data_IF_131018110176
#
_entry.id   IF_131018110176
#
_cell.length_a   1.000
_cell.length_b   1.000
_cell.length_c   1.000
_cell.angle_alpha   90.00
_cell.angle_beta   90.00
_cell.angle_gamma   90.00
#
_symmetry.space_group_name_H-M   'P 1'
#
loop_
_entity.id
_entity.type
_entity.pdbx_description
1 polymer ?
#
# COMPACT_ATOMS: atom_id res chain seq x y z
N UNK A 1 15.89 71.84 -38.73
CA UNK A 1 15.16 73.29 -38.03
C UNK A 1 15.40 73.09 -36.39
N UNK A 2 15.88 73.49 -35.71
CA UNK A 2 16.48 73.38 -34.47
C UNK A 2 18.04 72.73 -33.94
N UNK A 3 19.42 72.62 -33.49
CA UNK A 3 19.86 74.11 -32.87
C UNK A 3 18.93 74.29 -31.59
N UNK A 4 19.43 74.04 -31.01
CA UNK A 4 21.15 74.30 -29.73
C UNK A 4 21.71 73.57 -28.53
N UNK A 5 22.34 73.36 -28.15
CA UNK A 5 23.37 73.44 -27.30
C UNK A 5 22.43 74.00 -25.91
N UNK A 6 23.22 73.71 -24.91
CA UNK A 6 24.53 72.95 -24.20
C UNK A 6 24.76 73.56 -22.46
N UNK A 7 25.74 73.22 -22.24
CA UNK A 7 25.87 72.06 -20.40
C UNK A 7 26.66 72.91 -19.29
N UNK A 8 26.53 71.96 -17.99
CA UNK A 8 27.44 72.35 -16.89
C UNK A 8 27.19 71.53 -16.04
N UNK A 9 28.28 71.03 -15.25
CA UNK A 9 30.12 71.48 -15.62
C UNK A 9 30.66 70.28 -14.34
N UNK A 10 31.58 69.86 -14.86
CA UNK A 10 32.72 69.24 -14.28
C UNK A 10 32.58 68.83 -12.34
N UNK A 11 33.17 68.25 -11.88
CA UNK A 11 34.33 67.66 -10.91
C UNK A 11 34.96 66.40 -10.75
N UNK A 12 35.89 66.17 -11.26
CA UNK A 12 36.64 64.83 -10.48
C UNK A 12 37.24 65.24 -9.48
N UNK A 13 37.20 64.02 -8.59
CA UNK A 13 39.01 63.72 -7.95
C UNK A 13 39.07 62.18 -7.39
N UNK A 14 39.99 61.99 -7.82
CA UNK A 14 41.60 61.19 -7.46
C UNK A 14 41.93 60.27 -6.71
N UNK A 15 42.45 59.59 -7.06
CA UNK A 15 42.88 58.09 -6.14
C UNK A 15 43.95 58.50 -5.40
N UNK A 16 44.58 57.81 -4.73
CA UNK A 16 45.85 57.22 -5.26
C UNK A 16 45.87 55.72 -4.80
N UNK A 17 46.95 55.04 -4.99
CA UNK A 17 47.57 53.75 -4.49
C UNK A 17 48.33 53.96 -4.07
N UNK A 18 48.41 52.60 -3.02
CA UNK A 18 49.53 52.16 -2.36
C UNK A 18 48.87 51.26 -1.29
N UNK A 19 49.41 49.76 -1.06
CA UNK A 19 50.74 49.06 -1.66
C UNK A 19 50.77 47.70 -0.48
N UNK A 20 52.17 46.99 -1.22
CA UNK A 20 52.40 45.66 -0.33
C UNK A 20 51.87 45.27 0.32
N UNK A 21 51.49 43.72 0.27
CA UNK A 21 51.98 42.53 0.65
C UNK A 21 52.53 42.61 2.47
N UNK A 22 52.21 42.11 3.19
CA UNK A 22 52.60 41.31 4.69
C UNK A 22 51.65 40.15 5.05
N UNK A 23 52.88 39.23 5.00
CA UNK A 23 52.53 37.65 5.47
C UNK A 23 52.45 37.92 6.98
N UNK A 24 51.60 36.95 7.35
CA UNK A 24 51.66 36.54 8.95
C UNK A 24 51.10 35.29 9.01
N UNK A 25 51.36 34.15 8.86
CA UNK A 25 51.76 33.31 10.03
C UNK A 25 50.72 32.73 10.93
N UNK A 26 50.60 31.50 10.79
CA UNK A 26 50.17 30.08 11.43
C UNK A 26 50.60 30.37 12.88
N UNK A 27 49.97 30.11 13.63
CA UNK A 27 50.37 29.29 14.81
C UNK A 27 49.62 28.06 15.20
N UNK A 28 50.68 27.11 15.06
CA UNK A 28 50.80 25.90 15.41
C UNK A 28 50.75 25.59 16.64
N UNK A 29 49.98 24.66 17.24
CA UNK A 29 50.03 23.80 18.64
C UNK A 29 49.15 22.91 18.57
N UNK A 30 49.51 21.83 17.90
CA UNK A 30 50.21 20.43 18.78
C UNK A 30 49.55 20.34 20.13
N UNK A 31 48.42 19.24 19.99
CA UNK A 31 48.35 18.89 20.82
C UNK A 31 47.36 17.41 20.56
N UNK A 32 48.56 16.38 20.68
CA UNK A 32 48.04 15.36 20.47
C UNK A 32 47.65 14.36 21.05
N UNK A 33 46.12 13.99 20.80
CA UNK A 33 45.35 12.78 21.68
C UNK A 33 44.96 11.57 20.80
N UNK A 34 45.76 10.66 20.91
CA UNK A 34 45.63 9.43 20.17
C UNK A 34 44.63 8.88 21.20
N UNK A 35 43.46 8.18 20.54
CA UNK A 35 42.54 7.05 20.24
C UNK A 35 42.31 6.26 19.49
N UNK A 36 43.46 5.51 19.45
CA UNK A 36 43.65 3.57 18.46
C UNK A 36 42.46 2.96 19.07
N UNK A 37 41.77 2.91 18.50
CA UNK A 37 40.27 1.70 18.72
C UNK A 37 40.99 0.54 17.04
N UNK A 38 41.48 -0.59 17.94
CA UNK A 38 41.97 -1.37 17.64
C UNK A 38 41.09 -2.21 16.94
N UNK A 39 40.93 -2.51 15.77
CA UNK A 39 40.17 -3.68 14.94
C UNK A 39 40.85 -5.00 15.34
N UNK A 40 40.05 -5.18 16.19
CA UNK A 40 39.94 -6.98 17.13
C UNK A 40 39.11 -7.83 16.39
N UNK A 41 39.55 -8.79 15.41
CA UNK A 41 39.41 -9.91 14.75
C UNK A 41 39.44 -11.22 16.36
N UNK A 42 37.90 -11.25 16.81
CA UNK A 42 37.37 -11.81 17.69
C UNK A 42 37.05 -13.43 16.60
N UNK A 43 38.08 -14.26 16.91
CA UNK A 43 37.93 -15.54 16.35
C UNK A 43 37.33 -15.91 17.95
N UNK A 44 36.43 -16.69 17.77
CA UNK A 44 35.53 -17.16 18.31
C UNK A 44 36.04 -18.74 19.14
N UNK A 45 36.76 -18.66 20.04
CA UNK A 45 37.22 -19.45 21.17
C UNK A 45 35.90 -20.52 21.40
N UNK A 46 35.97 -21.52 20.85
CA UNK A 46 35.00 -22.75 21.81
C UNK A 46 35.75 -23.32 22.99
N UNK A 47 35.37 -22.91 24.22
CA UNK A 47 35.15 -23.50 25.77
C UNK A 47 34.49 -24.50 25.71
N UNK A 48 35.39 -25.69 25.50
CA UNK A 48 34.50 -27.19 26.06
C UNK A 48 34.71 -27.42 27.24
N UNK A 49 34.14 -25.93 28.47
CA UNK A 49 33.80 -26.49 29.46
C UNK A 49 32.89 -25.25 30.24
N UNK A 50 31.51 -25.92 30.37
CA UNK A 50 30.79 -25.88 31.79
C UNK A 50 29.47 -26.67 31.12
N UNK A 51 29.98 -28.34 31.46
CA UNK A 51 29.25 -29.17 31.66
C UNK A 51 28.35 -29.31 33.46
N UNK A 52 27.40 -28.97 33.23
CA UNK A 52 26.34 -28.76 34.37
C UNK A 52 25.70 -27.48 35.13
N UNK A 53 24.89 -27.13 34.28
CA UNK A 53 23.91 -25.91 35.21
C UNK A 53 22.78 -26.26 34.31
N UNK A 54 22.03 -26.87 34.99
CA UNK A 54 20.24 -27.00 34.53
C UNK A 54 19.38 -25.49 35.04
N UNK A 55 19.90 -24.53 33.85
CA UNK A 55 18.68 -23.24 33.73
C UNK A 55 17.64 -23.47 32.94
N UNK A 56 16.62 -23.42 33.12
CA UNK A 56 15.43 -23.80 32.25
C UNK A 56 15.45 -22.43 31.89
N UNK A 57 15.27 -22.04 30.80
CA UNK A 57 15.31 -20.39 30.32
C UNK A 57 13.95 -19.89 30.71
N UNK A 58 13.95 -19.28 31.25
CA UNK A 58 12.49 -18.67 31.75
C UNK A 58 11.82 -18.01 30.14
N UNK A 59 10.75 -18.37 30.05
CA UNK A 59 10.17 -18.03 29.20
C UNK A 59 9.13 -16.86 29.27
N UNK A 60 9.97 -15.49 29.03
CA UNK A 60 9.66 -14.11 29.14
C UNK A 60 7.97 -14.16 28.24
N UNK A 61 7.06 -15.03 28.52
CA UNK A 61 5.62 -14.70 27.69
C UNK A 61 5.68 -13.26 28.55
N UNK A 62 5.84 -12.42 27.23
CA UNK A 62 5.19 -10.86 27.29
C UNK A 62 3.54 -11.68 27.13
N UNK A 63 2.98 -11.42 28.62
CA UNK A 63 1.71 -11.69 29.05
C UNK A 63 0.96 -10.80 28.54
N UNK A 64 0.35 -10.11 27.49
CA UNK A 64 -0.39 -9.36 27.30
C UNK A 64 -1.50 -8.58 28.24
N UNK A 65 -1.49 -7.42 28.92
CA UNK A 65 -1.43 -6.95 29.93
C UNK A 65 -3.03 -6.44 30.53
N UNK A 66 -3.72 -7.20 29.20
CA UNK A 66 -5.06 -7.05 29.32
C UNK A 66 -5.94 -8.42 28.96
N UNK A 67 -6.63 -9.00 29.90
CA UNK A 67 -7.81 -10.41 29.97
C UNK A 67 -8.60 -9.96 28.51
N UNK A 68 -8.58 -10.85 27.51
CA UNK A 68 -9.03 -10.80 26.40
C UNK A 68 -11.11 -10.41 26.90
N UNK A 69 -11.30 -9.13 26.22
CA UNK A 69 -13.07 -8.37 26.49
C UNK A 69 -14.09 -9.73 26.02
N UNK A 70 -13.07 -10.65 24.82
CA UNK A 70 -14.15 -12.06 24.36
C UNK A 70 -13.51 -13.52 24.47
N UNK A 71 -14.15 -14.11 24.62
CA UNK A 71 -12.67 -15.81 24.68
C UNK A 71 -13.24 -15.95 22.65
N UNK A 72 -12.15 -16.93 22.16
CA UNK A 72 -12.14 -17.24 21.05
C UNK A 72 -13.37 -18.49 20.43
N UNK A 73 -13.98 -19.04 21.50
CA UNK A 73 -15.25 -20.09 21.21
C UNK A 73 -16.59 -19.15 21.08
N UNK A 74 -16.48 -17.60 21.64
CA UNK A 74 -17.91 -16.84 21.69
C UNK A 74 -17.23 -15.59 21.15
N UNK A 75 -17.32 -15.77 19.39
CA UNK A 75 -17.12 -14.85 19.02
C UNK A 75 -18.47 -14.15 18.62
N UNK A 76 -19.43 -14.52 18.07
CA UNK A 76 -20.84 -14.77 17.43
C UNK A 76 -21.92 -14.10 18.64
N UNK A 77 -21.90 -12.44 18.02
CA UNK A 77 -23.41 -11.93 18.72
C UNK A 77 -24.18 -11.12 17.91
N UNK A 78 -25.22 -11.46 18.22
CA UNK A 78 -26.45 -10.35 17.28
C UNK A 78 -25.60 -8.99 17.27
N UNK A 79 -25.82 -8.07 16.28
CA UNK A 79 -24.86 -6.35 16.43
C UNK A 79 -25.26 -5.53 17.35
N UNK A 80 -26.89 -5.42 17.55
CA UNK A 80 -27.51 -4.78 18.38
C UNK A 80 -27.04 -5.23 20.23
N UNK A 81 -26.78 -6.90 20.26
CA UNK A 81 -26.50 -7.71 21.53
C UNK A 81 -24.85 -7.32 21.93
N UNK A 82 -24.64 -6.89 20.81
CA UNK A 82 -23.06 -7.34 20.80
C UNK A 82 -22.16 -6.50 22.35
N UNK A 83 -21.30 -7.01 23.27
CA UNK A 83 -20.51 -6.64 24.29
C UNK A 83 -19.86 -5.27 23.82
N UNK A 84 -19.36 -5.13 22.49
CA UNK A 84 -18.43 -4.18 21.95
C UNK A 84 -19.68 -2.77 21.59
N UNK A 85 -19.01 -1.30 22.34
CA UNK A 85 -20.16 -0.84 21.59
C UNK A 85 -19.83 0.05 20.45
N UNK A 86 -18.74 -0.33 19.52
CA UNK A 86 -18.89 0.10 17.98
C UNK A 86 -19.57 -0.79 17.42
N UNK A 87 -19.87 -1.77 17.87
CA UNK A 87 -20.38 -3.52 16.83
C UNK A 87 -21.96 -2.79 17.33
N UNK A 88 -22.02 -2.33 18.06
CA UNK A 88 -23.80 -1.67 18.58
C UNK A 88 -23.82 -0.67 17.97
N UNK A 89 -23.05 0.31 17.42
CA UNK A 89 -23.16 1.88 16.78
C UNK A 89 -23.15 1.03 15.27
N UNK A 90 -22.47 0.36 14.68
CA UNK A 90 -22.98 -0.08 13.41
C UNK A 90 -24.35 -0.81 12.90
N UNK A 91 -24.72 -1.59 14.22
CA UNK A 91 -25.96 -2.27 14.14
C UNK A 91 -26.85 -0.66 13.56
N UNK A 92 -27.35 0.27 14.92
CA UNK A 92 -27.84 1.55 14.72
C UNK A 92 -27.96 2.28 13.74
N UNK A 93 -26.03 2.17 12.73
CA UNK A 93 -26.22 3.02 11.59
C UNK A 93 -27.29 2.01 10.45
N UNK A 94 -26.61 1.03 10.46
CA UNK A 94 -28.07 -0.30 9.32
C UNK A 94 -29.21 0.13 9.40
N UNK A 95 -29.31 -0.32 10.83
CA UNK A 95 -30.96 0.34 11.21
C UNK A 95 -31.63 1.76 10.70
N UNK A 96 -30.96 2.27 10.84
CA UNK A 96 -31.05 4.09 10.14
C UNK A 96 -30.92 4.23 8.69
N UNK A 97 -29.88 3.91 8.25
CA UNK A 97 -29.84 4.29 7.20
C UNK A 97 -30.22 2.41 5.54
N UNK A 98 -29.89 1.76 6.20
CA UNK A 98 -30.50 0.54 5.68
C UNK A 98 -31.90 -0.14 5.30
N UNK A 99 -32.10 -0.70 4.31
CA UNK A 99 -33.25 -1.01 3.31
C UNK A 99 -33.51 -2.22 3.35
N UNK A 100 -34.94 -2.45 3.80
CA UNK A 100 -35.66 -3.87 3.39
C UNK A 100 -35.76 -4.37 2.04
N UNK A 101 -35.11 -5.61 1.79
CA UNK A 101 -34.89 -6.26 0.77
C UNK A 101 -36.23 -6.30 -0.19
N UNK A 102 -37.60 -6.86 0.91
CA UNK A 102 -38.80 -7.41 0.54
C UNK A 102 -39.89 -6.08 0.22
N UNK A 103 -39.46 -4.80 1.19
CA UNK A 103 -39.76 -4.04 0.68
C UNK A 103 -39.89 -2.69 -0.56
N UNK A 104 -38.81 -3.32 -1.24
CA UNK A 104 -38.11 -2.49 -2.40
C UNK A 104 -38.68 -3.27 -3.57
N UNK A 105 -39.36 -4.56 -3.31
CA UNK A 105 -39.51 -5.53 -4.66
C UNK A 105 -41.38 -5.10 -4.71
N UNK A 106 -41.90 -5.57 -3.75
CA UNK A 106 -43.30 -5.05 -3.01
C UNK A 106 -43.84 -3.80 -3.08
N UNK A 107 -43.04 -2.63 -3.12
CA UNK A 107 -43.80 -1.35 -3.08
C UNK A 107 -42.53 -0.13 -3.52
N UNK A 108 -41.77 -0.46 -4.80
CA UNK A 108 -40.97 0.53 -5.32
C UNK A 108 -41.08 1.68 -5.15
N UNK A 109 -42.02 2.44 -5.52
CA UNK A 109 -42.91 3.57 -4.92
C UNK A 109 -42.70 4.50 -3.32
N UNK A 110 -43.04 3.09 -2.60
CA UNK A 110 -42.76 3.50 -1.19
C UNK A 110 -41.79 3.22 0.04
N UNK A 111 -41.59 4.44 0.25
CA UNK A 111 -40.10 3.99 1.58
C UNK A 111 -40.03 2.85 1.64
N UNK A 112 -38.75 1.98 1.87
CA UNK A 112 -38.50 0.66 2.22
C UNK A 112 -38.50 0.89 3.74
N UNK A 113 -38.58 0.58 4.47
CA UNK A 113 -38.92 0.04 5.78
C UNK A 113 -37.57 -0.19 6.34
N UNK A 114 -37.17 0.03 7.67
CA UNK A 114 -35.72 0.22 8.20
C UNK A 114 -35.44 -0.88 8.43
N UNK A 115 -34.25 -1.81 8.43
CA UNK A 115 -34.34 -3.16 8.58
C UNK A 115 -33.75 -3.40 10.45
N UNK A 116 -34.96 -3.80 11.09
CA UNK A 116 -35.11 -3.94 12.87
C UNK A 116 -34.76 -5.83 12.83
N UNK A 117 -35.55 -6.35 12.11
CA UNK A 117 -35.16 -7.82 12.32
C UNK A 117 -33.51 -8.48 11.79
N UNK A 118 -33.21 -8.67 13.38
CA UNK A 118 -31.81 -9.23 12.92
C UNK A 118 -31.88 -10.95 12.50
N UNK A 119 -31.18 -11.44 11.74
CA UNK A 119 -31.15 -12.90 11.69
C UNK A 119 -30.51 -13.80 12.43
N UNK A 120 -31.19 -14.54 13.22
CA UNK A 120 -30.41 -15.18 14.17
C UNK A 120 -29.04 -16.15 13.96
N UNK A 121 -28.85 -16.40 12.77
CA UNK A 121 -27.24 -17.22 12.43
C UNK A 121 -26.75 -16.53 11.93
N UNK A 122 -26.48 -14.85 11.32
CA UNK A 122 -25.28 -13.94 11.09
C UNK A 122 -25.37 -13.02 12.15
N UNK A 123 -26.33 -12.73 12.92
CA UNK A 123 -26.35 -11.69 13.85
C UNK A 123 -26.68 -9.75 13.09
N UNK A 124 -26.82 -9.75 11.92
CA UNK A 124 -26.90 -8.38 11.22
C UNK A 124 -28.81 -8.28 10.82
N UNK A 125 -28.84 -6.95 11.61
CA UNK A 125 -30.56 -6.44 11.03
C UNK A 125 -30.65 -6.60 9.75
N UNK A 126 -31.42 -7.17 9.16
CA UNK A 126 -31.85 -7.45 7.53
C UNK A 126 -33.04 -7.02 6.56
N UNK A 127 -33.84 -7.27 7.65
CA UNK A 127 -35.31 -7.20 7.22
C UNK A 127 -36.20 -6.40 8.03
N UNK A 128 -37.16 -5.60 7.44
CA UNK A 128 -37.99 -4.76 8.66
C UNK A 128 -39.02 -5.52 9.52
N UNK A 129 -39.10 -7.27 9.30
CA UNK A 129 -39.81 -7.93 10.29
C UNK A 129 -39.32 -9.23 9.98
N UNK A 130 -39.82 -10.02 10.63
CA UNK A 130 -39.84 -11.76 10.67
C UNK A 130 -40.11 -12.48 9.72
N UNK A 131 -41.87 -11.64 9.38
CA UNK A 131 -42.34 -11.80 7.77
C UNK A 131 -41.43 -11.80 6.71
N UNK A 132 -41.05 -10.67 6.63
CA UNK A 132 -40.65 -10.16 5.51
C UNK A 132 -38.91 -11.27 5.21
N UNK A 133 -38.42 -11.24 6.49
CA UNK A 133 -37.05 -12.51 6.56
C UNK A 133 -37.44 -13.37 6.32
N UNK A 134 -38.78 -14.13 6.30
CA UNK A 134 -39.30 -15.43 6.03
C UNK A 134 -39.80 -15.74 4.34
N UNK A 135 -40.03 -14.57 4.08
CA UNK A 135 -40.82 -14.48 2.38
C UNK A 135 -39.03 -14.31 1.41
N UNK A 136 -37.82 -13.87 2.08
CA UNK A 136 -36.52 -13.52 1.59
C UNK A 136 -35.29 -14.94 1.99
N UNK A 137 -35.73 -15.60 2.58
CA UNK A 137 -35.21 -16.77 3.08
C UNK A 137 -34.09 -17.56 2.20
N UNK A 138 -34.44 -17.66 1.38
CA UNK A 138 -34.03 -18.35 -0.12
C UNK A 138 -32.40 -17.22 -0.37
N UNK A 139 -32.88 -16.41 -0.98
CA UNK A 139 -31.92 -15.39 -1.01
C UNK A 139 -30.88 -15.12 0.00
N UNK A 140 -31.31 -14.28 0.91
CA UNK A 140 -30.68 -14.27 2.15
C UNK A 140 -29.42 -15.72 2.80
N UNK A 141 -30.12 -16.38 2.39
CA UNK A 141 -29.17 -17.53 2.21
C UNK A 141 -27.61 -17.84 1.88
N UNK A 142 -27.38 -17.16 0.65
CA UNK A 142 -26.54 -16.72 -0.15
C UNK A 142 -25.60 -15.78 0.60
N UNK A 143 -25.96 -15.03 1.02
CA UNK A 143 -25.31 -14.04 1.95
C UNK A 143 -24.84 -14.45 3.92
N UNK A 144 -25.72 -14.81 4.23
CA UNK A 144 -25.94 -15.36 5.74
C UNK A 144 -24.46 -15.54 5.68
N UNK A 145 -23.59 -16.37 5.16
CA UNK A 145 -22.78 -17.15 5.50
C UNK A 145 -21.44 -15.95 5.80
N UNK A 146 -21.32 -14.91 4.79
CA UNK A 146 -20.44 -13.85 4.65
C UNK A 146 -20.60 -13.00 5.71
N UNK A 147 -22.28 -12.95 6.08
CA UNK A 147 -22.36 -12.02 7.29
C UNK A 147 -22.04 -12.32 8.51
N UNK A 148 -22.01 -13.51 8.86
CA UNK A 148 -22.01 -14.06 10.14
C UNK A 148 -19.92 -14.43 10.04
N UNK A 149 -19.00 -14.20 9.34
CA UNK A 149 -18.07 -14.37 8.88
C UNK A 149 -17.34 -12.75 9.53
N UNK A 150 -18.18 -11.69 8.91
CA UNK A 150 -17.59 -10.66 9.01
C UNK A 150 -18.35 -10.28 10.30
N UNK A 151 -19.22 -10.69 10.93
CA UNK A 151 -19.81 -10.24 12.28
C UNK A 151 -18.41 -10.83 13.13
N UNK A 152 -18.11 -12.19 12.99
CA UNK A 152 -16.80 -13.10 14.20
C UNK A 152 -15.55 -12.07 13.77
N UNK A 153 -15.64 -11.91 12.67
CA UNK A 153 -13.77 -11.44 12.18
C UNK A 153 -13.81 -10.03 12.96
N UNK A 154 -14.61 -9.35 13.06
CA UNK A 154 -14.92 -8.10 14.02
C UNK A 154 -15.53 -7.79 15.19
N UNK A 155 -16.05 -9.00 16.08
CA UNK A 155 -15.67 -9.75 17.20
C UNK A 155 -14.21 -9.61 17.52
N UNK A 156 -13.51 -10.69 16.88
CA UNK A 156 -12.44 -11.24 16.80
C UNK A 156 -11.00 -9.83 16.85
N UNK A 157 -11.62 -8.89 15.85
CA UNK A 157 -10.11 -8.35 15.54
C UNK A 157 -10.10 -6.79 17.17
N UNK A 158 -11.86 -6.79 17.67
CA UNK A 158 -11.90 -6.40 19.18
C UNK A 158 -12.23 -6.75 20.41
N UNK A 159 -11.60 -7.82 20.22
CA UNK A 159 -11.52 -9.47 21.37
C UNK A 159 -10.55 -8.46 22.11
N UNK A 160 -9.36 -7.66 21.98
CA UNK A 160 -8.63 -7.12 22.73
C UNK A 160 -7.30 -8.28 22.93
N UNK A 161 -7.57 -9.58 22.49
CA UNK A 161 -6.83 -11.21 22.38
C UNK A 161 -5.22 -10.33 21.43
N UNK A 162 -3.80 -11.17 22.25
CA UNK A 162 -3.15 -11.28 21.72
C UNK A 162 -2.93 -11.84 19.84
N UNK A 163 -2.81 -11.33 18.74
CA UNK A 163 -3.39 -11.51 17.37
C UNK A 163 -1.10 -11.65 16.84
N UNK A 164 -1.61 -13.17 17.16
CA UNK A 164 -0.58 -14.28 17.21
C UNK A 164 -0.11 -13.82 15.03
N UNK A 165 -1.35 -13.88 14.27
CA UNK A 165 -1.37 -14.04 12.98
C UNK A 165 -0.54 -12.48 12.30
N UNK A 166 -0.10 -11.28 12.59
CA UNK A 166 -0.05 -10.26 13.10
C UNK A 166 2.10 -10.24 13.60
N UNK A 167 2.10 -11.08 14.13
CA UNK A 167 3.85 -11.41 14.22
C UNK A 167 4.42 -11.80 12.87
N UNK A 168 4.76 -10.67 11.95
CA UNK A 168 5.20 -10.63 11.02
C UNK A 168 6.73 -11.25 10.25
N UNK A 169 7.11 -12.08 10.05
CA UNK A 169 9.00 -12.37 9.48
C UNK A 169 9.77 -11.13 9.17
N UNK A 170 10.79 -11.21 9.31
CA UNK A 170 11.90 -10.04 8.81
C UNK A 170 12.48 -10.40 7.52
N UNK A 171 13.13 -9.82 7.67
CA UNK A 171 14.33 -10.46 5.99
C UNK A 171 14.66 -12.06 6.52
N UNK A 172 14.37 -12.42 4.81
CA UNK A 172 15.40 -13.96 4.96
C UNK A 172 16.59 -13.71 4.44
N UNK A 173 17.17 -14.94 4.22
CA UNK A 173 18.72 -15.33 3.15
C UNK A 173 18.38 -15.32 2.40
N UNK A 174 19.38 -14.71 1.63
CA UNK A 174 19.47 -14.61 -0.19
C UNK A 174 19.27 -15.77 -0.98
N UNK A 175 19.43 -17.10 -0.15
CA UNK A 175 19.20 -18.49 -0.81
C UNK A 175 17.42 -19.24 -0.74
N UNK A 176 16.99 -18.53 0.34
CA UNK A 176 15.58 -18.77 0.38
C UNK A 176 14.63 -18.58 -0.74
N UNK A 177 13.94 -19.33 -1.44
CA UNK A 177 13.31 -18.87 -2.44
C UNK A 177 11.68 -18.90 -2.18
N UNK A 178 11.15 -17.38 -2.50
CA UNK A 178 9.52 -17.27 -2.70
C UNK A 178 8.95 -17.45 -3.81
N UNK A 179 8.06 -18.16 -3.33
CA UNK A 179 6.86 -18.60 -3.75
C UNK A 179 5.38 -17.65 -3.81
N UNK A 180 4.68 -16.97 -5.10
CA UNK A 180 4.36 -16.11 -5.10
C UNK A 180 3.16 -16.26 -5.85
N UNK A 181 2.80 -17.96 -5.30
CA UNK A 181 1.65 -18.58 -6.34
C UNK A 181 0.11 -18.51 -6.01
N UNK A 182 0.25 -18.06 -4.31
CA UNK A 182 -1.10 -17.95 -3.62
C UNK A 182 -0.62 -17.50 -2.42
N UNK A 183 -1.76 -17.21 -1.48
CA UNK A 183 -1.44 -16.84 -0.08
C UNK A 183 -1.21 -17.94 0.39
N UNK A 184 -1.25 -18.99 0.92
CA UNK A 184 -0.36 -20.15 1.60
C UNK A 184 1.26 -20.61 0.98
N UNK A 185 1.29 -20.69 0.28
CA UNK A 185 2.85 -21.09 -0.41
C UNK A 185 3.36 -19.77 0.00
N UNK A 186 3.18 -18.61 -0.44
CA UNK A 186 3.78 -17.29 0.12
C UNK A 186 3.53 -17.07 1.85
N UNK A 187 2.93 -17.25 2.38
CA UNK A 187 3.28 -17.08 3.91
C UNK A 187 4.11 -18.50 4.35
N UNK A 188 4.02 -19.38 4.04
CA UNK A 188 5.02 -20.81 3.92
C UNK A 188 6.39 -20.27 3.78
N UNK A 189 7.14 -19.47 2.41
CA UNK A 189 7.75 -19.27 2.05
C UNK A 189 8.47 -18.36 2.72
N UNK A 190 7.91 -17.40 2.91
CA UNK A 190 8.29 -16.38 3.98
C UNK A 190 8.36 -16.65 5.60
N UNK A 191 7.86 -17.51 6.16
CA UNK A 191 8.24 -17.98 7.15
C UNK A 191 6.77 -17.45 8.00
N UNK A 192 5.52 -16.85 7.76
CA UNK A 192 4.91 -16.57 8.62
C UNK A 192 4.53 -17.81 9.28
N UNK A 193 4.21 -17.20 10.90
CA UNK A 193 3.54 -18.54 11.80
C UNK A 193 2.16 -19.29 10.64
N UNK A 194 2.48 -20.63 11.23
CA UNK A 194 1.34 -21.02 10.57
C UNK A 194 -0.35 -20.79 11.06
N UNK A 195 -0.90 -20.51 9.77
CA UNK A 195 -2.40 -20.29 9.81
C UNK A 195 -3.15 -21.25 10.35
N UNK A 196 -3.84 -21.62 11.19
CA UNK A 196 -4.74 -22.39 11.60
C UNK A 196 -5.85 -22.29 11.46
N UNK A 197 -6.46 -21.63 10.99
CA UNK A 197 -8.26 -20.83 10.62
C UNK A 197 -7.96 -19.83 9.63
N UNK A 198 -9.33 -19.74 8.88
CA UNK A 198 -9.87 -19.08 7.95
C UNK A 198 -9.62 -17.87 7.88
N UNK A 199 -10.32 -17.50 9.17
CA UNK A 199 -10.27 -15.86 10.20
C UNK A 199 -8.53 -15.30 9.87
N UNK A 200 -8.18 -16.54 10.53
CA UNK A 200 -6.76 -15.49 10.67
C UNK A 200 -6.38 -15.56 9.36
N UNK A 201 -6.45 -15.80 8.32
CA UNK A 201 -5.85 -15.95 7.21
C UNK A 201 -6.58 -14.86 6.53
N UNK A 202 -8.04 -14.17 6.86
CA UNK A 202 -8.85 -13.15 6.67
C UNK A 202 -8.07 -11.94 6.86
N UNK A 203 -7.60 -12.41 7.82
CA UNK A 203 -7.23 -10.91 8.89
C UNK A 203 -5.83 -10.78 8.41
N UNK A 204 -4.86 -11.21 7.98
CA UNK A 204 -3.61 -11.10 7.58
C UNK A 204 -3.53 -10.83 6.01
N UNK A 205 -4.50 -11.14 5.46
CA UNK A 205 -4.65 -11.08 3.92
C UNK A 205 -5.18 -9.55 3.74
N UNK A 206 -6.21 -9.18 4.53
CA UNK A 206 -6.55 -7.76 4.45
C UNK A 206 -5.41 -6.72 5.09
N UNK A 207 -4.62 -6.63 5.19
CA UNK A 207 -3.17 -5.79 6.12
C UNK A 207 -2.53 -6.30 5.15
N UNK A 208 -1.93 -7.32 4.38
CA UNK A 208 -1.15 -7.53 3.49
C UNK A 208 -1.28 -7.38 1.96
N UNK A 209 -2.48 -7.00 1.96
CA UNK A 209 -3.28 -7.33 0.13
C UNK A 209 -2.42 -5.92 -0.59
N UNK A 210 -2.84 -5.02 -0.07
CA UNK A 210 -1.67 -3.63 -0.45
C UNK A 210 -0.10 -4.10 -0.92
N UNK A 211 0.80 -4.13 0.12
CA UNK A 211 2.00 -4.27 0.24
C UNK A 211 2.58 -5.63 -0.95
N UNK A 212 1.57 -6.82 -1.15
CA UNK A 212 1.93 -7.85 -1.73
C UNK A 212 1.25 -7.70 -3.13
N UNK A 213 -0.08 -6.87 -3.57
CA UNK A 213 -0.29 -7.21 -4.41
C UNK A 213 1.04 -6.01 -5.79
N UNK A 214 1.35 -4.96 -4.70
CA UNK A 214 2.76 -4.53 -5.40
C UNK A 214 3.70 -5.39 -5.85
N UNK A 215 4.21 -5.45 -4.65
CA UNK A 215 5.31 -7.31 -4.55
C UNK A 215 5.07 -7.97 -5.71
N UNK A 216 3.68 -8.71 -6.11
CA UNK A 216 3.77 -9.56 -7.09
C UNK A 216 3.27 -9.18 -8.48
N UNK A 217 3.36 -8.14 -8.61
CA UNK A 217 3.60 -7.59 -10.02
C UNK A 217 5.03 -7.47 -10.48
N UNK A 218 5.72 -6.83 -9.59
CA UNK A 218 6.67 -5.83 -9.81
C UNK A 218 7.97 -7.40 -9.49
N UNK A 219 7.89 -8.66 -8.64
CA UNK A 219 8.74 -9.58 -8.44
C UNK A 219 9.16 -10.69 -9.63
N UNK A 220 10.29 -11.44 -9.62
CA UNK A 220 10.80 -12.13 -10.62
C UNK A 220 9.49 -13.38 -10.70
N UNK A 221 9.40 -14.13 -9.66
CA UNK A 221 8.08 -14.92 -9.25
C UNK A 221 6.54 -14.55 -9.75
N UNK A 222 6.47 -13.67 -9.88
CA UNK A 222 5.18 -12.91 -10.28
C UNK A 222 4.75 -13.83 -10.76
N UNK A 223 3.03 -14.49 -9.99
CA UNK A 223 2.21 -15.37 -10.45
C UNK A 223 1.37 -14.73 -11.62
N UNK A 224 2.03 -13.60 -11.84
CA UNK A 224 1.03 -12.95 -13.56
C UNK A 224 1.78 -13.68 -14.84
N UNK A 225 0.89 -14.30 -16.08
CA UNK A 225 1.79 -15.24 -17.00
C UNK A 225 1.36 -14.10 -17.88
N UNK A 226 2.65 -14.48 -19.10
CA UNK A 226 2.35 -13.83 -20.68
C UNK A 226 1.29 -14.32 -20.98
N UNK A 227 0.84 -13.70 -21.59
CA UNK A 227 -0.50 -13.91 -22.81
C UNK A 227 -2.01 -14.37 -21.96
N UNK A 228 -1.94 -14.90 -21.07
CA UNK A 228 -3.08 -15.35 -20.29
C UNK A 228 -3.35 -13.85 -19.06
N UNK A 229 -2.59 -13.08 -18.75
CA UNK A 229 -2.24 -11.99 -17.99
C UNK A 229 -2.06 -10.94 -18.52
N UNK A 230 -0.76 -10.75 -18.45
CA UNK A 230 0.27 -9.93 -19.34
C UNK A 230 0.40 -10.03 -20.85
N UNK A 231 0.14 -8.70 -21.22
CA UNK A 231 0.48 -8.52 -22.36
C UNK A 231 1.76 -8.44 -23.31
N UNK A 232 2.22 -8.36 -24.22
CA UNK A 232 3.61 -8.09 -24.70
C UNK A 232 4.33 -7.24 -23.96
N UNK A 233 3.15 -5.61 -24.65
CA UNK A 233 3.49 -4.43 -23.39
C UNK A 233 4.01 -4.80 -21.98
N UNK A 234 2.77 -5.30 -21.67
CA UNK A 234 3.02 -5.26 -20.48
C UNK A 234 4.65 -6.09 -19.49
N UNK A 235 5.10 -7.37 -20.50
CA UNK A 235 5.98 -7.89 -20.01
C UNK A 235 7.29 -6.74 -20.17
N UNK A 236 7.28 -6.52 -21.81
CA UNK A 236 8.52 -5.20 -21.91
C UNK A 236 8.58 -3.95 -20.67
N UNK A 237 7.45 -3.68 -20.10
CA UNK A 237 7.49 -2.81 -19.56
C UNK A 237 7.99 -3.11 -17.97
N UNK A 238 7.39 -4.43 -17.39
CA UNK A 238 7.49 -5.00 -16.36
C UNK A 238 9.52 -5.52 -15.99
N UNK A 239 9.56 -6.37 -17.39
CA UNK A 239 11.23 -6.68 -17.51
C UNK A 239 12.18 -5.49 -17.31
N UNK A 240 11.95 -4.36 -17.63
CA UNK A 240 12.40 -2.99 -17.39
C UNK A 240 12.60 -2.88 -15.59
N UNK A 241 11.75 -2.77 -15.21
CA UNK A 241 11.31 -2.19 -14.04
C UNK A 241 11.87 -4.13 -12.97
N UNK A 242 11.98 -4.80 -13.23
CA UNK A 242 12.49 -6.05 -12.80
C UNK A 242 14.18 -6.42 -13.07
N UNK A 243 14.60 -5.63 -14.00
CA UNK A 243 15.95 -5.79 -14.40
C UNK A 243 16.58 -4.35 -13.01
N UNK A 244 15.70 -3.32 -13.28
CA UNK A 244 16.49 -2.45 -12.21
C UNK A 244 15.98 -2.86 -10.93
N UNK A 245 14.67 -3.66 -10.44
CA UNK A 245 14.85 -4.07 -8.86
C UNK A 245 15.40 -5.30 -8.85
N UNK A 246 16.08 -6.53 -9.80
CA UNK A 246 17.30 -7.32 -9.65
C UNK A 246 18.56 -7.07 -10.45
N UNK A 247 19.54 -6.50 -10.08
CA UNK A 247 20.62 -6.08 -10.79
C UNK A 247 21.16 -7.78 -10.59
N UNK A 248 21.77 -7.64 -11.81
CA UNK A 248 22.52 -9.31 -11.93
C UNK A 248 23.76 -8.82 -10.98
N UNK A 249 24.09 -9.90 -10.34
CA UNK A 249 25.28 -9.66 -9.26
C UNK A 249 26.25 -9.58 -10.16
N UNK A 250 27.03 -8.35 -9.83
CA UNK A 250 28.67 -8.30 -10.32
C UNK A 250 29.51 -9.52 -9.99
N UNK A 251 30.18 -10.15 -10.14
CA UNK A 251 31.44 -11.29 -9.27
C UNK A 251 32.46 -10.68 -8.67
N UNK A 252 32.59 -10.17 -7.67
CA UNK A 252 33.52 -9.79 -6.80
C UNK A 252 33.26 -8.77 -6.18
N UNK A 253 31.92 -8.16 -5.57
CA UNK A 253 31.44 -7.46 -4.68
C UNK A 253 31.37 -8.13 -3.39
N UNK A 254 31.91 -8.04 -2.90
CA UNK A 254 31.59 -8.82 -1.44
C UNK A 254 30.61 -7.76 -0.64
N UNK A 255 29.64 -8.08 0.24
CA UNK A 255 28.48 -7.78 0.75
C UNK A 255 28.62 -6.82 2.39
N UNK A 256 29.96 -5.91 2.55
CA UNK A 256 30.02 -5.74 3.24
C UNK A 256 30.13 -4.17 3.15
N UNK A 257 30.30 -3.74 2.20
CA UNK A 257 30.10 -1.91 1.94
C UNK A 257 28.21 -1.84 1.58
N UNK A 258 28.10 -1.17 2.53
CA UNK A 258 26.42 -0.72 2.86
C UNK A 258 25.56 -0.93 1.48
N UNK A 259 24.29 -1.36 1.84
CA UNK A 259 23.24 -1.32 0.68
C UNK A 259 23.10 -0.20 0.15
N UNK A 260 23.54 0.98 1.06
CA UNK A 260 22.91 2.61 0.95
C UNK A 260 24.06 2.80 -0.02
N UNK A 261 24.34 2.39 -0.26
CA UNK A 261 26.08 2.52 -0.90
C UNK A 261 26.25 2.42 -2.91
N UNK A 262 25.37 1.00 -2.47
CA UNK A 262 25.12 0.13 -3.67
C UNK A 262 24.29 0.46 -4.73
N UNK A 263 22.92 0.66 -3.65
CA UNK A 263 21.63 1.23 -4.34
C UNK A 263 21.89 2.40 -5.21
N UNK A 264 22.18 2.00 -6.60
CA UNK A 264 22.32 3.25 -7.52
C UNK A 264 21.15 4.01 -7.91
N UNK A 265 20.02 3.21 -7.91
CA UNK A 265 18.53 4.12 -7.76
C UNK A 265 17.47 3.53 -6.95
N UNK A 266 16.56 4.93 -6.13
CA UNK A 266 15.87 4.07 -5.52
C UNK A 266 14.37 4.79 -6.40
N UNK A 267 13.89 3.60 -6.44
CA UNK A 267 12.48 2.84 -7.12
C UNK A 267 11.22 3.60 -6.41
N UNK A 268 10.44 4.66 -7.08
CA UNK A 268 9.31 5.47 -6.60
C UNK A 268 8.11 4.57 -7.15
N UNK A 269 7.25 4.03 -5.70
CA UNK A 269 5.67 3.88 -6.09
C UNK A 269 4.69 4.50 -5.30
N UNK A 270 4.30 5.32 -6.63
CA UNK A 270 3.12 6.28 -6.45
C UNK A 270 1.83 5.68 -6.56
N UNK A 271 1.00 5.36 -4.78
CA UNK A 271 -0.04 5.12 -4.89
C UNK A 271 -0.98 6.38 -4.49
N UNK A 272 -1.59 6.30 -5.63
CA UNK A 272 -2.54 7.70 -5.75
C UNK A 272 -4.53 7.63 -5.67
N UNK A 273 -4.54 8.13 -5.06
CA UNK A 273 -5.76 8.68 -4.40
C UNK A 273 -5.49 7.33 -3.12
N UNK A 274 -4.82 7.19 -2.10
CA UNK A 274 -4.74 6.61 -1.19
C UNK A 274 -5.16 7.00 0.26
N UNK A 275 -6.35 6.32 0.59
CA UNK A 275 -7.07 5.85 1.80
C UNK A 275 -6.08 5.16 2.94
N UNK A 276 -6.93 3.82 2.90
CA UNK A 276 -6.32 2.76 3.99
C UNK A 276 -5.14 2.13 3.55
N UNK A 277 -4.56 2.27 2.39
CA UNK A 277 -3.30 2.16 2.09
C UNK A 277 -2.14 3.01 2.74
N UNK A 278 -2.62 4.12 2.80
CA UNK A 278 -1.76 5.23 3.60
C UNK A 278 -1.50 5.54 5.15
N UNK A 279 -2.58 4.85 5.50
CA UNK A 279 -3.32 4.48 7.25
C UNK A 279 -2.26 2.78 7.85
N UNK A 280 -2.11 2.10 7.28
CA UNK A 280 -1.09 1.02 7.44
C UNK A 280 -0.39 1.75 8.16
N UNK A 281 0.46 0.86 9.31
CA UNK A 281 2.23 0.88 9.66
C UNK A 281 2.81 0.31 8.87
N UNK A 282 4.17 1.47 8.95
CA UNK A 282 5.13 1.12 8.20
C UNK A 282 5.98 -0.10 8.33
N UNK A 283 5.70 -0.63 9.25
CA UNK A 283 6.24 -2.57 9.09
C UNK A 283 5.40 -3.37 8.63
N UNK A 284 4.21 -3.07 8.14
CA UNK A 284 3.22 -3.96 6.86
C UNK A 284 4.18 -3.81 5.72
N UNK A 285 4.76 -2.64 5.16
CA UNK A 285 5.14 -2.32 4.06
C UNK A 285 6.60 -2.81 3.92
N UNK A 286 6.67 -3.19 5.27
CA UNK A 286 8.72 -4.04 4.76
C UNK A 286 8.68 -5.00 4.14
N UNK A 287 7.40 -5.72 4.75
CA UNK A 287 7.23 -7.04 4.09
C UNK A 287 7.38 -6.76 2.20
N UNK A 288 7.07 -5.57 1.55
CA UNK A 288 7.47 -5.81 0.12
C UNK A 288 9.37 -5.29 0.11
N UNK A 289 9.66 -4.89 1.27
CA UNK A 289 11.60 -4.47 1.23
C UNK A 289 12.08 -5.81 1.10
N UNK A 290 11.33 -6.74 2.28
CA UNK A 290 11.80 -7.91 2.67
C UNK A 290 11.82 -8.57 0.72
N UNK A 291 10.89 -8.35 0.17
CA UNK A 291 10.95 -8.96 -1.09
C UNK A 291 12.01 -8.76 -2.03
N UNK A 292 12.90 -7.39 -1.94
CA UNK A 292 13.78 -6.98 -2.71
C UNK A 292 14.88 -6.47 -1.89
N UNK A 293 15.55 -7.21 -1.57
CA UNK A 293 16.70 -7.26 -0.37
C UNK A 293 17.93 -6.23 -0.76
N UNK A 294 17.91 -5.86 -2.37
CA UNK A 294 19.09 -4.87 -2.91
C UNK A 294 18.63 -3.36 -2.90
N UNK A 295 17.08 -3.55 -3.14
CA UNK A 295 16.44 -2.10 -3.26
C UNK A 295 15.82 -1.04 -2.06
N UNK A 296 16.08 -0.03 -2.42
CA UNK A 296 15.44 1.18 -1.86
C UNK A 296 14.50 1.19 -2.35
N UNK A 297 13.14 1.71 -1.85
CA UNK A 297 11.86 2.10 -1.75
C UNK A 297 11.52 3.50 -1.40
N UNK A 298 10.83 4.48 -2.61
CA UNK A 298 10.38 5.55 -1.83
C UNK A 298 8.77 5.42 -2.33
N UNK A 299 7.73 5.42 -1.40
CA UNK A 299 6.48 5.11 -1.15
C UNK A 299 5.49 6.17 -1.08
N UNK A 300 4.84 7.18 -2.16
CA UNK A 300 4.36 7.88 -2.11
C UNK A 300 2.67 8.00 -2.36
N UNK A 301 2.35 8.31 -1.28
CA UNK A 301 0.89 8.71 -0.71
C UNK A 301 0.33 9.67 -1.48
N UNK A 302 -0.73 9.87 -2.13
CA UNK A 302 -1.40 11.40 -2.59
C UNK A 302 -2.99 10.53 -2.84
N UNK A 303 -3.20 12.09 -2.19
CA UNK A 303 -4.47 12.12 -2.34
C UNK A 303 -5.02 12.65 -0.71
N UNK A 304 -6.41 13.25 -0.78
CA UNK A 304 -7.03 14.45 0.46
C UNK A 304 -7.35 13.68 1.74
N UNK A 305 -7.04 12.06 1.73
CA UNK A 305 -6.96 11.41 2.79
C UNK A 305 -5.98 10.65 2.96
N UNK A 306 -4.50 10.45 2.47
CA UNK A 306 -3.09 10.56 2.82
C UNK A 306 -2.65 11.24 3.72
N UNK A 307 -2.92 10.67 5.10
CA UNK A 307 -2.19 11.29 5.69
C UNK A 307 -1.42 10.86 6.54
N UNK A 308 -0.12 10.82 7.48
CA UNK A 308 0.35 9.41 7.83
C UNK A 308 0.28 9.21 9.49
N UNK A 309 0.67 7.74 9.70
CA UNK A 309 0.04 7.58 11.11
C UNK A 309 0.51 8.47 11.68
N UNK A 310 -0.29 8.46 12.97
CA UNK A 310 -0.03 9.30 14.29
C UNK A 310 0.54 10.43 14.09
N UNK A 311 0.66 11.55 13.23
CA UNK A 311 0.25 12.67 13.37
C UNK A 311 -0.77 13.49 13.12
N UNK A 312 -1.35 14.42 13.63
CA UNK A 312 -2.09 15.12 13.77
C UNK A 312 -2.16 16.18 12.33
N UNK A 313 -1.05 17.01 12.08
CA UNK A 313 -0.62 17.81 11.10
C UNK A 313 -0.88 17.44 9.82
N UNK A 314 -1.99 17.78 8.97
CA UNK A 314 -2.44 18.64 7.57
C UNK A 314 -1.50 18.95 6.87
N UNK A 315 -0.47 19.27 6.86
CA UNK A 315 0.88 19.72 6.46
C UNK A 315 1.00 19.09 4.88
N UNK A 316 1.12 19.29 4.24
CA UNK A 316 1.63 18.18 2.79
C UNK A 316 2.74 17.55 2.85
N UNK A 317 3.53 16.79 1.70
CA UNK A 317 4.95 16.68 1.74
C UNK A 317 5.44 16.28 3.61
N UNK A 318 4.98 15.30 3.90
CA UNK A 318 5.38 14.33 5.56
C UNK A 318 6.31 13.60 4.90
N UNK A 319 7.61 13.23 5.31
CA UNK A 319 8.20 12.02 5.10
C UNK A 319 8.59 11.25 6.36
N UNK A 320 8.61 9.93 6.02
CA UNK A 320 9.04 8.85 7.10
C UNK A 320 9.84 8.13 6.89
N UNK A 321 11.15 8.08 7.31
CA UNK A 321 11.88 6.96 7.03
C UNK A 321 12.13 5.83 7.76
N UNK A 322 11.74 4.71 7.28
CA UNK A 322 12.11 3.58 7.96
C UNK A 322 12.80 2.23 7.83
N UNK A 323 13.79 2.25 7.89
CA UNK A 323 14.87 1.17 7.50
C UNK A 323 15.30 1.57 6.23
N UNK A 324 14.92 0.70 5.21
CA UNK A 324 15.27 0.85 3.60
C UNK A 324 13.90 1.49 2.98
N UNK A 325 12.88 1.79 3.48
CA UNK A 325 11.71 2.71 2.92
C UNK A 325 11.76 3.73 3.53
N UNK A 326 11.29 4.82 2.18
CA UNK A 326 10.75 6.30 2.52
C UNK A 326 9.22 6.51 2.26
N UNK A 327 8.40 7.17 3.48
CA UNK A 327 7.38 6.97 2.80
C UNK A 327 6.94 8.44 2.71
N UNK A 328 6.20 9.04 1.98
CA UNK A 328 6.04 10.51 1.16
C UNK A 328 4.73 10.25 1.40
N UNK A 329 4.21 11.63 1.92
CA UNK A 329 2.87 11.31 2.00
C UNK A 329 2.27 13.21 1.62
N UNK A 330 1.69 13.34 0.42
CA UNK A 330 0.98 14.05 0.14
C UNK A 330 -0.54 14.27 -0.07
N UNK A 331 -1.33 15.62 0.87
CA UNK A 331 -2.57 15.61 0.58
C UNK A 331 -3.41 16.46 -0.26
N UNK A 332 -2.64 16.72 -1.42
CA UNK A 332 -3.15 17.45 -2.57
C UNK A 332 -3.67 16.73 -3.59
N UNK A 333 -3.98 16.91 -4.36
CA UNK A 333 -4.54 16.60 -5.67
C UNK A 333 -3.71 16.34 -6.54
N UNK A 334 -3.61 15.20 -7.42
CA UNK A 334 -2.33 14.74 -7.96
C UNK A 334 -2.42 15.54 -9.09
N UNK A 335 -3.13 16.22 -9.58
CA UNK A 335 -2.57 17.18 -10.31
C UNK A 335 -1.50 18.36 -9.99
N UNK A 336 -1.75 18.61 -9.08
CA UNK A 336 -1.03 19.82 -8.22
C UNK A 336 0.57 19.00 -8.00
N UNK A 337 0.27 18.10 -7.43
CA UNK A 337 1.51 17.03 -6.88
C UNK A 337 2.54 16.69 -8.64
N UNK A 338 1.71 16.30 -9.15
CA UNK A 338 3.14 16.05 -10.68
C UNK A 338 3.87 16.74 -11.51
N UNK A 339 3.92 18.09 -11.04
CA UNK A 339 4.28 18.91 -11.78
C UNK A 339 6.30 18.81 -10.20
N UNK A 340 5.47 18.62 -8.77
CA UNK A 340 6.37 18.70 -8.31
C UNK A 340 6.87 17.37 -8.15
N UNK A 341 6.30 16.46 -8.17
CA UNK A 341 6.88 14.87 -8.23
C UNK A 341 7.61 14.33 -9.20
N UNK A 342 7.65 15.41 -10.42
CA UNK A 342 8.67 14.44 -12.04
C UNK A 342 10.12 15.30 -11.51
N UNK A 343 11.11 14.97 -12.43
CA UNK A 343 10.75 13.87 -13.62
C UNK A 343 10.09 12.52 -13.43
N UNK A 344 9.37 12.45 -14.30
CA UNK A 344 9.08 10.70 -14.20
C UNK A 344 9.79 10.04 -14.94
N UNK A 345 10.25 8.72 -14.69
CA UNK A 345 11.17 7.82 -15.41
C UNK A 345 10.50 6.51 -15.25
N UNK A 346 10.01 5.67 -16.40
CA UNK A 346 9.42 4.26 -16.76
C UNK A 346 10.16 3.31 -15.76
N UNK A 347 11.41 3.21 -16.14
CA UNK A 347 12.35 2.23 -15.83
C UNK A 347 12.30 2.05 -13.59
N UNK A 348 12.22 3.13 -13.23
CA UNK A 348 11.91 3.45 -12.04
C UNK A 348 10.79 4.24 -11.02
N UNK A 349 9.93 4.20 -11.81
CA UNK A 349 8.37 4.91 -11.11
C UNK A 349 7.40 3.86 -11.94
N UNK A 350 6.62 3.77 -10.84
CA UNK A 350 5.23 2.78 -11.26
C UNK A 350 4.29 3.59 -10.42
N UNK A 351 2.56 3.40 -10.59
CA UNK A 351 1.67 4.02 -10.32
C UNK A 351 0.52 2.57 -10.09
N UNK A 352 0.11 2.95 -9.09
CA UNK A 352 -1.26 2.14 -8.22
C UNK A 352 -2.20 2.75 -7.65
N UNK A 353 -2.90 2.01 -8.44
CA UNK A 353 -4.66 2.99 -7.89
C UNK A 353 -5.30 1.86 -7.41
N UNK A 354 -5.47 2.32 -5.83
CA UNK A 354 -6.42 0.50 -5.64
C UNK A 354 -7.62 1.09 -5.28
N UNK A 355 -8.72 0.55 -5.25
CA UNK A 355 -10.01 0.97 -5.77
C UNK A 355 -10.73 2.02 -6.36
N UNK A 356 -9.88 2.71 -7.36
CA UNK A 356 -10.10 4.21 -7.81
C UNK A 356 -11.86 4.32 -7.77
N UNK A 357 -12.17 3.90 -8.48
CA UNK A 357 -13.79 4.60 -8.79
C UNK A 357 -13.89 5.16 -10.19
N UNK A 358 -12.78 4.57 -10.80
CA UNK A 358 -13.21 5.52 -12.04
C UNK A 358 -13.97 5.98 -13.21
N UNK A 359 -15.04 4.81 -12.81
CA UNK A 359 -16.80 4.70 -13.49
C UNK A 359 -17.22 5.17 -12.64
N UNK A 360 -17.17 5.05 -11.30
CA UNK A 360 -18.12 5.95 -9.87
C UNK A 360 -18.79 7.17 -10.48
N UNK A 361 -20.15 7.59 -10.04
CA UNK A 361 -20.47 8.67 -10.48
C UNK A 361 -19.84 10.03 -9.57
N UNK A 362 -19.56 9.79 -8.55
CA UNK A 362 -19.11 10.72 -7.32
C UNK A 362 -17.40 11.19 -7.89
N UNK A 363 -16.75 10.25 -8.57
CA UNK A 363 -15.28 10.41 -8.52
C UNK A 363 -15.08 10.75 -9.60
N UNK A 364 -15.75 10.00 -10.56
CA UNK A 364 -15.57 10.05 -12.29
C UNK A 364 -14.87 11.30 -12.74
N UNK A 365 -15.30 12.74 -12.54
CA UNK A 365 -15.42 13.80 -12.33
C UNK A 365 -13.67 14.23 -12.18
N UNK A 366 -12.89 13.79 -10.77
CA UNK A 366 -12.10 13.72 -10.19
C UNK A 366 -10.94 13.22 -11.17
N UNK A 367 -11.15 11.66 -11.57
CA UNK A 367 -10.21 11.37 -12.42
C UNK A 367 -9.90 11.94 -13.49
N UNK A 368 -10.35 12.40 -14.41
CA UNK A 368 -10.74 12.74 -15.82
C UNK A 368 -9.74 13.57 -16.22
N UNK A 369 -9.12 14.56 -15.33
CA UNK A 369 -7.89 15.29 -15.41
C UNK A 369 -6.70 14.86 -15.28
N UNK A 370 -6.73 13.85 -14.44
CA UNK A 370 -5.52 12.68 -14.22
C UNK A 370 -5.16 11.86 -14.95
N UNK A 371 -6.28 10.93 -15.25
CA UNK A 371 -5.29 9.76 -16.36
C UNK A 371 -4.65 10.25 -17.40
N UNK A 372 -4.61 11.26 -18.47
CA UNK A 372 -4.26 12.22 -18.87
C UNK A 372 -2.49 12.33 -18.63
N UNK A 373 -2.35 12.59 -17.18
CA UNK A 373 -1.07 13.24 -17.31
C UNK A 373 -0.59 11.82 -16.74
N UNK A 374 -1.32 11.10 -15.64
CA UNK A 374 -0.41 9.91 -15.78
C UNK A 374 -0.17 9.00 -17.08
N UNK A 375 -0.72 9.07 -18.16
CA UNK A 375 -0.58 8.27 -19.21
C UNK A 375 0.85 9.10 -20.42
N UNK A 376 0.59 10.71 -19.77
CA UNK A 376 1.87 11.47 -20.01
C UNK A 376 3.34 10.94 -19.28
N UNK A 377 3.09 10.38 -18.59
CA UNK A 377 4.20 10.02 -17.59
C UNK A 377 5.27 8.60 -18.48
N UNK A 378 4.51 7.74 -19.10
CA UNK A 378 4.73 6.44 -19.67
C UNK A 378 5.19 5.50 -18.93
N UNK A 379 4.44 5.55 -17.57
CA UNK A 379 4.79 4.64 -16.54
C UNK A 379 4.15 3.42 -16.36
N UNK A 380 4.53 2.27 -15.92
CA UNK A 380 3.38 1.67 -15.72
C UNK A 380 2.39 1.64 -14.66
N UNK A 381 0.98 1.52 -14.90
CA UNK A 381 0.12 2.05 -14.00
C UNK A 381 -0.50 0.31 -13.91
N UNK A 382 -1.14 0.01 -12.74
CA UNK A 382 -1.90 -0.99 -12.21
C UNK A 382 -2.83 -0.13 -11.33
N UNK A 383 -4.48 -0.64 -11.64
CA UNK A 383 -5.37 -0.54 -10.39
C UNK A 383 -5.64 -2.08 -10.08
N UNK A 384 -6.23 -1.55 -9.17
CA UNK A 384 -7.46 -2.67 -9.15
C UNK A 384 -9.14 -1.93 -8.56
N UNK A 385 -9.67 -3.33 -8.32
CA UNK A 385 -11.01 -3.06 -7.85
C UNK A 385 -11.70 -4.21 -6.29
N UNK A 386 -12.93 -4.10 -6.27
CA UNK A 386 -13.40 -4.90 -4.96
C UNK A 386 -14.49 -5.63 -5.55
N UNK A 387 -14.59 -5.83 -6.61
CA UNK A 387 -15.29 -7.19 -7.50
C UNK A 387 -15.30 -6.83 -8.74
N UNK A 388 -15.77 -8.00 -9.16
CA UNK A 388 -16.01 -7.87 -10.78
C UNK A 388 -16.24 -6.79 -11.98
N UNK A 389 -17.28 -6.69 -11.14
CA UNK A 389 -18.40 -5.81 -11.84
C UNK A 389 -17.51 -3.84 -11.65
N UNK A 390 -17.02 -3.89 -10.49
CA UNK A 390 -16.04 -2.26 -10.33
C UNK A 390 -14.97 -2.32 -11.05
N UNK A 391 -14.50 -3.16 -11.48
CA UNK A 391 -13.17 -3.66 -12.15
C UNK A 391 -13.61 -3.63 -13.98
N UNK A 392 -14.65 -3.98 -14.18
CA UNK A 392 -14.77 -3.75 -15.62
C UNK A 392 -15.66 -2.84 -16.09
N UNK A 393 -16.40 -2.13 -15.33
CA UNK A 393 -16.89 -0.90 -15.20
C UNK A 393 -15.57 0.45 -15.06
N UNK A 394 -14.73 0.54 -14.62
CA UNK A 394 -13.59 0.92 -14.84
C UNK A 394 -12.94 1.23 -15.73
N UNK A 395 -12.50 -0.34 -16.15
CA UNK A 395 -11.83 -0.97 -17.91
C UNK A 395 -12.52 0.11 -19.18
N UNK A 396 -13.88 -0.47 -19.46
CA UNK A 396 -15.08 0.03 -20.06
C UNK A 396 -15.13 1.90 -20.26
N UNK A 397 -14.60 1.93 -19.02
CA UNK A 397 -14.83 3.70 -18.87
C UNK A 397 -13.23 4.05 -19.87
N UNK A 398 -12.21 3.52 -19.43
CA UNK A 398 -11.09 3.88 -19.81
C UNK A 398 -10.94 3.41 -21.13
N UNK A 399 -11.58 2.34 -21.97
CA UNK A 399 -11.48 2.14 -22.88
C UNK A 399 -12.70 3.04 -24.31
N UNK A 400 -13.99 3.65 -23.54
CA UNK A 400 -14.50 4.65 -23.81
C UNK A 400 -14.04 5.94 -23.57
N UNK A 401 -13.24 6.33 -23.02
CA UNK A 401 -12.47 7.29 -23.30
C UNK A 401 -11.82 7.80 -24.56
N UNK A 402 -11.32 6.95 -25.16
CA UNK A 402 -10.48 6.87 -26.16
C UNK A 402 -9.19 7.53 -26.18
N UNK A 403 -8.33 7.19 -25.35
CA UNK A 403 -7.13 7.27 -24.91
C UNK A 403 -5.83 6.48 -25.55
N UNK A 404 -5.07 7.38 -25.85
CA UNK A 404 -3.40 6.66 -26.34
C UNK A 404 -2.76 5.75 -25.04
N UNK A 405 -3.32 4.83 -24.83
CA UNK A 405 -2.68 3.56 -24.26
C UNK A 405 -2.29 2.40 -24.95
N UNK A 406 -1.23 1.49 -23.81
CA UNK A 406 -1.19 0.19 -24.29
C UNK A 406 -1.63 -0.58 -22.93
N UNK A 407 -2.99 -1.65 -23.32
CA UNK A 407 -3.02 -2.46 -22.11
C UNK A 407 -1.78 -3.17 -21.50
N UNK A 408 -1.22 -3.24 -20.02
CA UNK A 408 -0.28 -4.27 -19.94
C UNK A 408 -0.66 -5.44 -18.80
N UNK A 409 -1.36 -5.25 -18.41
CA UNK A 409 -2.41 -6.44 -17.57
C UNK A 409 -3.75 -6.59 -18.37
N UNK A 410 -4.51 -7.41 -18.65
CA UNK A 410 -5.68 -7.98 -18.60
C UNK A 410 -6.64 -7.67 -17.00
N UNK A 411 -7.63 -7.18 -17.22
CA UNK A 411 -8.58 -7.03 -15.98
C UNK A 411 -8.51 -9.02 -15.51
N UNK A 412 -8.00 -9.27 -14.35
CA UNK A 412 -8.72 -10.45 -13.61
C UNK A 412 -8.19 -10.34 -12.43
N UNK A 413 -8.71 -11.30 -11.44
CA UNK A 413 -8.42 -11.68 -10.08
C UNK A 413 -7.11 -11.67 -9.46
N UNK A 414 -7.33 -10.94 -8.43
CA UNK A 414 -5.72 -10.56 -7.55
C UNK A 414 -5.49 -11.79 -7.08
N UNK A 415 -4.54 -12.75 -7.35
CA UNK A 415 -4.11 -13.26 -6.32
C UNK A 415 -3.72 -13.22 -4.79
N UNK A 416 -3.30 -12.38 -4.18
CA UNK A 416 -3.30 -11.29 -3.10
C UNK A 416 -4.56 -10.58 -3.18
N UNK A 417 -5.35 -10.40 -3.45
CA UNK A 417 -6.86 -10.10 -3.19
C UNK A 417 -6.82 -9.88 -1.37
N UNK A 418 -7.45 -8.84 -0.67
CA UNK A 418 -7.79 -9.78 0.98
C UNK A 418 -9.14 -10.65 0.62
N UNK A 419 -8.83 -11.95 1.42
CA UNK A 419 -9.97 -12.64 1.40
C UNK A 419 -11.36 -12.08 2.63
N UNK A 420 -10.85 -11.67 3.40
CA UNK A 420 -11.49 -10.38 4.29
C UNK A 420 -13.12 -9.82 3.79
N UNK A 421 -14.37 -10.37 3.47
CA UNK A 421 -15.37 -9.43 3.12
C UNK A 421 -15.41 -8.39 3.84
N UNK A 422 -15.98 -6.95 2.88
CA UNK A 422 -16.65 -5.72 4.00
C UNK A 422 -17.60 -5.67 3.32
N UNK A 423 -18.60 -5.85 4.21
CA UNK A 423 -20.48 -5.40 3.92
C UNK A 423 -20.78 -3.52 3.96
N UNK A 424 -21.37 -3.71 3.17
CA UNK A 424 -21.80 -2.38 2.51
C UNK A 424 -23.03 -2.01 3.68
N UNK A 425 -23.15 -0.97 4.21
CA UNK A 425 -23.96 -0.76 5.72
C UNK A 425 -25.07 -0.33 5.24
N UNK A 426 -24.95 0.00 3.95
CA UNK A 426 -26.70 0.55 3.69
C UNK A 426 -27.44 -0.50 2.82
N UNK A 427 -26.73 -1.52 2.10
CA UNK A 427 -27.33 -2.61 1.69
C UNK A 427 -26.50 -3.88 2.55
N UNK A 428 -26.78 -4.34 3.03
CA UNK A 428 -26.34 -5.92 4.03
C UNK A 428 -25.87 -6.47 2.81
N UNK A 429 -26.84 -7.25 1.70
CA UNK A 429 -26.65 -7.56 0.43
C UNK A 429 -24.94 -7.65 -0.29
N UNK A 430 -24.83 -6.30 -0.06
CA UNK A 430 -23.41 -6.14 -1.07
C UNK A 430 -22.63 -6.07 0.14
N UNK A 431 -21.87 -7.18 -0.23
CA UNK A 431 -20.03 -7.53 0.06
C UNK A 431 -18.96 -7.22 -1.01
N UNK A 432 -17.93 -6.64 -0.50
CA UNK A 432 -16.98 -6.86 -1.62
C UNK A 432 -15.61 -7.00 -1.03
N UNK A 433 -14.74 -7.11 -1.63
CA UNK A 433 -13.42 -7.72 -1.28
C UNK A 433 -12.29 -6.92 -1.77
N UNK A 434 -11.26 -6.19 -0.51
CA UNK A 434 -10.23 -5.39 -1.04
C UNK A 434 -9.42 -5.52 -2.14
N UNK A 435 -9.09 -5.43 -2.73
CA UNK A 435 -8.02 -5.60 -4.25
C UNK A 435 -8.50 -6.70 -4.82
N UNK A 436 -9.78 -7.32 -4.92
CA UNK A 436 -10.42 -8.22 -5.66
C UNK A 436 -9.40 -8.38 -6.78
N UNK A 437 -9.63 -7.20 -8.04
CA UNK A 437 -9.35 -7.49 -9.63
C UNK A 437 -8.10 -6.53 -9.61
N UNK A 438 -7.41 -7.01 -10.55
CA UNK A 438 -6.58 -6.18 -11.45
C UNK A 438 -6.23 -6.06 -12.51
N UNK A 439 -5.87 -4.93 -12.95
CA UNK A 439 -6.01 -4.59 -14.10
C UNK A 439 -4.10 -3.52 -14.32
N UNK A 440 -3.70 -3.38 -15.87
CA UNK A 440 -2.45 -2.21 -15.75
C UNK A 440 -2.57 -2.00 -17.36
N UNK A 441 -2.45 -0.74 -17.19
CA UNK A 441 -2.41 0.08 -18.59
C UNK A 441 -0.75 1.35 -18.89
N UNK A 442 -0.54 1.35 -19.94
CA UNK A 442 0.65 2.61 -20.05
C UNK A 442 -0.18 3.59 -20.99
N UNK A 443 0.82 4.75 -20.86
CA UNK A 443 0.33 5.47 -22.24
C UNK A 443 1.51 5.15 -22.94
N UNK A 444 1.01 5.26 -24.53
CA UNK A 444 1.48 4.71 -25.85
C UNK A 444 3.42 5.22 -25.97
N UNK A 445 4.01 4.25 -26.18
CA UNK A 445 5.38 5.12 -26.77
C UNK A 445 5.46 4.99 -28.43
N UNK A 446 5.33 6.15 -28.79
CA UNK A 446 5.79 6.15 -30.19
C UNK A 446 6.94 5.54 -30.10
N UNK A 447 7.24 4.51 -30.88
CA UNK A 447 8.26 3.54 -31.64
C UNK A 447 9.25 4.49 -32.26
N UNK A 448 10.19 5.31 -32.71
CA UNK A 448 11.24 5.91 -33.38
C UNK A 448 11.19 4.88 -34.33
N UNK A 449 10.63 5.22 -35.93
CA UNK A 449 10.51 4.24 -36.95
C UNK A 449 11.94 4.87 -37.10
N UNK A 450 13.13 4.19 -37.44
CA UNK A 450 14.21 3.93 -38.41
C UNK A 450 13.60 5.20 -39.59
N UNK A 451 14.29 6.40 -40.00
CA UNK A 451 14.04 7.00 -41.26
C UNK A 451 14.25 5.83 -42.39
N UNK A 452 13.34 5.45 -43.31
CA UNK A 452 13.16 4.71 -44.24
C UNK A 452 14.12 5.20 -45.03
N UNK A 453 15.24 5.06 -45.23
CA UNK A 453 16.46 5.43 -46.22
C UNK A 453 16.16 4.92 -47.36
#
# INVERSE_FOLDING_TARGET
MASRIRPLGLALRTLPRTGAVAAARFPSSIATQAAARVAASARRSLSLKSFFTSRRPASESFTSQFEPVLEQADLFHPLSKSPLAPVRAKAEWIVAHGTCPVCKEHAPEEKSKAPKHECPDCGYPTHCSEEHYNMDKEHHKHVCGTLREVNEDEHDLRSGRRMKEFEFPGAQHRDEAINLSNWDTFLYTRGFLSMNSERSMRHVSHVLTYPLTIGSVLHQSSPYQLGKDLTVEGLKSLAALRHTLHPAMIPGITQSQDLRSTATHTVRIFCLGARAESHLPPHIYMQLAYLFPTTAFQIHFVGPDAIPPHTKSKEPHQHVHYEQMTFVYDNSRYESYHAEAGPFNPYYDVFFLFSPGLAHPSTKAMWKPTIPLLLDTKCAIFGTGFDEQDVMNDVNEIEGAGYELDWLMKPRENVFRSLKHEVNMTDVRQSAQCNWGIWGIRGRRYDVKPADE
#
